data_IF_628405515238
#
_entry.id   IF_628405515238
#
_cell.length_a   1.000
_cell.length_b   1.000
_cell.length_c   1.000
_cell.angle_alpha   90.00
_cell.angle_beta   90.00
_cell.angle_gamma   90.00
#
_symmetry.space_group_name_H-M   'P 1'
#
loop_
_entity.id
_entity.type
_entity.pdbx_description
1 polymer ?
#
# COMPACT_ATOMS: atom_id res chain seq x y z
N UNK A 1 -34.75 -9.87 11.65
CA UNK A 1 -33.38 -8.67 11.60
C UNK A 1 -33.06 -8.89 10.04
N UNK A 2 -33.00 -8.07 9.83
CA UNK A 2 -31.92 -8.25 8.12
C UNK A 2 -30.68 -8.15 8.63
N UNK A 3 -30.47 -9.06 7.85
CA UNK A 3 -29.04 -9.68 7.54
C UNK A 3 -28.42 -8.81 7.17
N UNK A 4 -27.36 -8.34 7.79
CA UNK A 4 -25.99 -7.44 7.50
C UNK A 4 -25.21 -8.07 6.64
N UNK A 5 -25.23 -7.55 5.44
CA UNK A 5 -24.31 -8.38 4.53
C UNK A 5 -22.49 -7.84 4.99
N UNK A 6 -22.08 -9.30 5.10
CA UNK A 6 -20.60 -8.99 5.41
C UNK A 6 -20.06 -7.58 3.83
N UNK A 7 -19.97 -6.99 4.87
CA UNK A 7 -19.20 -6.05 3.02
C UNK A 7 -17.99 -6.93 2.51
N UNK A 8 -18.33 -6.90 1.02
CA UNK A 8 -17.26 -7.28 0.22
C UNK A 8 -16.05 -6.20 0.81
N UNK A 9 -15.16 -7.14 0.96
CA UNK A 9 -13.68 -6.55 1.33
C UNK A 9 -13.47 -4.94 1.21
N UNK A 10 -13.82 -4.19 1.74
CA UNK A 10 -13.32 -3.26 1.83
C UNK A 10 -11.81 -2.73 0.74
N UNK A 11 -12.61 -2.76 -0.70
CA UNK A 11 -11.58 -2.09 -1.34
C UNK A 11 -11.82 -1.23 -0.82
N UNK A 12 -10.38 -0.50 -0.38
CA UNK A 12 -10.20 0.90 0.06
C UNK A 12 -10.36 1.58 -1.09
N UNK A 13 -11.71 2.60 -0.66
CA UNK A 13 -11.59 3.58 -2.01
C UNK A 13 -10.66 4.19 -2.03
N UNK A 14 -9.65 3.74 -3.09
CA UNK A 14 -8.39 4.18 -3.66
C UNK A 14 -8.72 5.45 -3.59
N UNK A 15 -9.02 6.54 -3.09
CA UNK A 15 -8.98 7.84 -3.83
C UNK A 15 -7.68 8.41 -4.48
N UNK A 16 -7.88 8.40 -5.62
CA UNK A 16 -6.36 8.33 -6.79
C UNK A 16 -6.04 8.85 -6.24
N UNK A 17 -4.58 8.63 -5.36
CA UNK A 17 -3.73 8.87 -4.95
C UNK A 17 -2.82 9.79 -6.39
N UNK A 18 -2.45 10.57 -5.46
CA UNK A 18 -1.48 11.94 -6.85
C UNK A 18 -0.39 10.92 -7.54
N UNK A 19 -0.25 9.69 -7.22
CA UNK A 19 0.60 8.81 -7.68
C UNK A 19 0.44 7.01 -7.83
N UNK A 20 -0.98 7.41 -7.76
CA UNK A 20 -1.56 5.79 -7.82
C UNK A 20 -1.33 5.01 -9.37
N UNK A 21 -1.18 6.24 -10.23
CA UNK A 21 -0.91 5.73 -11.99
C UNK A 21 0.84 5.77 -11.94
N UNK A 22 1.73 5.20 -10.84
CA UNK A 22 3.20 5.16 -11.07
C UNK A 22 3.22 3.58 -10.55
N UNK A 23 3.75 2.29 -11.70
CA UNK A 23 3.93 0.89 -11.17
C UNK A 23 5.23 0.45 -11.27
N UNK A 24 6.56 1.58 -11.27
CA UNK A 24 7.64 0.97 -11.55
C UNK A 24 8.98 2.47 -11.66
N UNK A 25 10.23 1.90 -11.77
CA UNK A 25 11.10 3.20 -12.57
C UNK A 25 10.82 3.46 -14.27
N UNK A 26 10.31 2.50 -14.99
CA UNK A 26 10.04 2.51 -16.81
C UNK A 26 11.80 2.15 -16.68
N UNK A 27 12.20 1.67 -16.75
CA UNK A 27 13.73 1.34 -17.24
C UNK A 27 13.93 -0.18 -17.61
N UNK A 28 14.61 -0.48 -18.98
CA UNK A 28 15.12 -1.20 -19.84
C UNK A 28 16.81 -1.55 -19.27
N UNK A 29 16.94 -2.33 -18.47
CA UNK A 29 17.91 -2.96 -17.62
C UNK A 29 18.64 -1.52 -16.61
N UNK A 30 19.16 -0.79 -16.78
CA UNK A 30 19.15 0.77 -16.44
C UNK A 30 18.47 1.77 -16.93
N UNK A 31 18.48 1.73 -18.43
CA UNK A 31 18.62 2.68 -19.11
C UNK A 31 16.93 3.30 -19.15
N UNK A 32 16.48 4.10 -18.54
CA UNK A 32 14.91 4.50 -18.55
C UNK A 32 14.02 5.24 -20.09
N UNK A 33 13.15 4.97 -20.45
CA UNK A 33 12.10 5.20 -21.18
C UNK A 33 11.57 6.33 -20.84
N UNK A 34 11.56 6.73 -22.28
CA UNK A 34 11.17 8.47 -22.00
C UNK A 34 9.54 8.54 -21.52
N UNK A 35 8.68 7.03 -21.63
CA UNK A 35 7.34 6.82 -21.22
C UNK A 35 7.16 5.64 -20.80
N UNK A 36 7.23 5.30 -19.33
CA UNK A 36 6.91 3.73 -19.10
C UNK A 36 6.53 4.07 -17.87
N UNK A 37 5.71 2.69 -17.25
CA UNK A 37 5.12 2.45 -15.73
C UNK A 37 4.47 3.49 -15.06
N UNK A 38 4.36 4.44 -16.26
CA UNK A 38 3.43 5.54 -15.41
C UNK A 38 4.30 6.96 -15.10
N UNK A 39 5.66 6.68 -15.45
CA UNK A 39 7.12 7.52 -15.09
C UNK A 39 6.88 8.57 -17.16
N UNK A 40 7.07 9.76 -16.55
CA UNK A 40 7.56 10.42 -17.54
C UNK A 40 8.96 11.55 -17.26
N UNK A 41 9.62 11.51 -18.34
CA UNK A 41 10.73 12.26 -18.17
C UNK A 41 11.89 12.14 -17.19
N UNK A 42 12.51 12.53 -16.84
CA UNK A 42 13.33 12.86 -15.01
C UNK A 42 14.48 11.66 -15.30
N UNK A 43 15.02 11.08 -16.74
CA UNK A 43 15.54 10.45 -17.23
C UNK A 43 16.83 10.21 -16.26
N UNK A 44 17.96 10.91 -15.91
CA UNK A 44 18.89 10.49 -15.44
C UNK A 44 18.36 10.92 -13.68
N UNK A 45 17.41 11.02 -13.03
CA UNK A 45 16.93 10.76 -12.03
C UNK A 45 16.34 9.15 -11.89
N UNK A 46 15.73 9.19 -12.51
CA UNK A 46 15.40 7.50 -12.97
C UNK A 46 16.31 5.92 -12.44
N UNK A 47 17.59 6.55 -13.33
CA UNK A 47 18.25 6.03 -14.06
C UNK A 47 19.22 6.03 -12.22
N UNK A 48 19.37 7.07 -11.95
CA UNK A 48 20.41 7.05 -10.29
C UNK A 48 19.28 6.09 -9.48
N UNK A 49 17.94 6.41 -9.50
CA UNK A 49 17.13 5.41 -8.83
C UNK A 49 17.41 3.83 -8.87
N UNK A 50 17.48 3.59 -10.11
CA UNK A 50 17.29 2.01 -10.64
C UNK A 50 18.81 1.70 -10.23
N UNK A 51 20.12 2.41 -10.25
CA UNK A 51 21.18 1.90 -9.88
C UNK A 51 21.51 1.76 -8.21
N UNK A 52 20.56 2.42 -7.64
CA UNK A 52 20.00 2.24 -6.13
C UNK A 52 19.32 0.90 -5.81
N UNK A 53 18.13 0.57 -6.67
CA UNK A 53 17.41 -0.17 -6.62
C UNK A 53 18.56 -2.11 -7.14
N UNK A 54 19.28 -1.56 -7.79
CA UNK A 54 20.12 -2.99 -7.67
C UNK A 54 21.08 -3.06 -6.78
N UNK A 55 21.89 -1.75 -6.00
CA UNK A 55 22.68 -1.81 -4.61
C UNK A 55 21.82 -2.24 -3.82
N UNK A 56 20.97 -2.07 -3.46
CA UNK A 56 19.51 -2.66 -2.44
C UNK A 56 19.35 -4.17 -3.08
N UNK A 57 19.22 -4.85 -4.05
CA UNK A 57 19.31 -5.90 -4.28
C UNK A 57 20.11 -6.58 -3.91
N UNK A 58 21.41 -5.93 -3.88
CA UNK A 58 22.78 -6.81 -3.95
C UNK A 58 23.18 -6.64 -2.75
N UNK A 59 22.62 -6.42 -1.74
CA UNK A 59 22.76 -6.28 -0.36
C UNK A 59 24.32 -5.22 0.23
N UNK A 60 24.12 -4.47 -1.04
CA UNK A 60 25.43 -3.30 -1.05
C UNK A 60 24.94 -1.82 -0.60
N UNK A 61 23.63 -1.87 0.48
CA UNK A 61 23.05 -0.32 0.44
C UNK A 61 23.11 -0.27 1.92
N UNK A 62 23.55 -1.11 2.68
CA UNK A 62 23.76 -0.85 4.41
C UNK A 62 24.29 0.28 4.38
N UNK A 63 24.25 1.26 5.83
CA UNK A 63 24.54 2.64 6.20
C UNK A 63 24.31 3.59 5.34
N UNK A 64 23.53 3.94 4.27
CA UNK A 64 22.96 4.40 3.47
C UNK A 64 22.26 5.21 3.89
N UNK A 65 21.41 6.12 2.98
CA UNK A 65 20.11 7.04 2.56
C UNK A 65 19.99 7.73 1.33
N UNK A 66 18.94 7.97 0.89
CA UNK A 66 19.00 8.46 -0.58
C UNK A 66 18.56 10.08 -0.20
N UNK A 67 18.67 11.07 -0.72
CA UNK A 67 17.81 12.03 -0.94
C UNK A 67 17.78 12.92 -2.40
N UNK A 68 16.57 12.84 -2.38
CA UNK A 68 15.96 13.32 -3.62
C UNK A 68 15.60 15.15 -3.43
N UNK A 69 16.59 15.57 -3.76
CA UNK A 69 16.43 17.42 -4.05
C UNK A 69 15.66 17.89 -5.60
N UNK A 70 14.80 18.69 -5.53
CA UNK A 70 14.61 20.08 -6.34
C UNK A 70 13.38 20.25 -6.22
N UNK A 71 13.14 21.22 -7.13
CA UNK A 71 12.09 21.87 -6.58
C UNK A 71 10.56 21.44 -6.69
N UNK A 72 9.24 22.08 -6.36
CA UNK A 72 8.10 21.41 -6.11
C UNK A 72 8.02 20.71 -7.67
N UNK A 73 6.65 19.81 -7.22
CA UNK A 73 6.46 19.45 -8.69
C UNK A 73 7.30 18.49 -9.50
N UNK A 74 8.28 18.16 -9.12
CA UNK A 74 9.32 17.19 -10.01
C UNK A 74 9.38 16.18 -9.99
N UNK A 75 8.28 15.51 -9.15
CA UNK A 75 8.01 13.91 -9.01
C UNK A 75 9.38 13.38 -8.31
N UNK A 76 9.60 14.19 -7.01
CA UNK A 76 10.34 13.68 -6.38
C UNK A 76 9.40 12.33 -5.22
N UNK A 77 8.13 12.40 -4.52
CA UNK A 77 7.45 11.22 -4.16
C UNK A 77 7.41 10.06 -5.33
N UNK A 78 6.45 10.47 -6.86
CA UNK A 78 6.58 9.50 -7.92
C UNK A 78 7.91 8.90 -7.70
N UNK A 79 9.09 9.43 -7.93
CA UNK A 79 10.52 8.62 -7.54
C UNK A 79 10.38 7.50 -6.48
N UNK A 80 10.52 8.07 -5.71
CA UNK A 80 10.42 7.06 -4.37
C UNK A 80 9.06 6.23 -4.29
N UNK A 81 8.39 6.28 -4.87
CA UNK A 81 7.56 5.21 -5.06
C UNK A 81 7.80 4.23 -6.25
N UNK A 82 8.08 4.70 -7.41
CA UNK A 82 8.79 3.89 -8.37
C UNK A 82 10.17 2.98 -7.87
N UNK A 83 10.70 3.34 -6.77
CA UNK A 83 12.02 2.84 -6.51
C UNK A 83 11.23 1.65 -5.29
N UNK A 84 10.09 1.82 -4.84
CA UNK A 84 9.86 0.92 -4.35
C UNK A 84 9.37 -0.32 -5.08
N UNK A 85 8.46 0.26 -5.93
CA UNK A 85 7.52 -0.74 -6.90
C UNK A 85 8.78 -1.70 -8.05
N UNK A 86 9.99 -1.04 -7.88
CA UNK A 86 10.85 -1.04 -8.70
C UNK A 86 11.78 -2.99 -7.33
N UNK A 87 12.21 -2.34 -6.45
CA UNK A 87 12.41 -3.29 -5.37
C UNK A 87 11.28 -5.04 -5.37
N UNK A 88 9.97 -4.86 -5.46
CA UNK A 88 9.11 -5.51 -5.57
C UNK A 88 7.97 -4.86 -4.85
N UNK A 89 6.93 -6.46 -5.33
CA UNK A 89 5.46 -5.40 -5.27
C UNK A 89 5.14 -5.82 -3.87
N UNK A 90 5.63 -6.75 -2.67
CA UNK A 90 5.52 -6.81 -1.45
C UNK A 90 6.58 -5.85 -0.91
N UNK A 91 7.26 -5.53 -1.08
CA UNK A 91 8.05 -4.35 -0.64
C UNK A 91 6.95 -3.15 0.09
N UNK A 92 6.95 -2.50 1.53
CA UNK A 92 6.63 -2.04 2.19
C UNK A 92 6.87 -0.80 2.16
N UNK A 93 5.78 0.59 1.56
CA UNK A 93 6.48 1.51 1.35
C UNK A 93 5.79 2.67 2.36
N UNK A 94 6.10 3.21 3.17
CA UNK A 94 5.74 4.32 4.76
C UNK A 94 5.95 5.31 4.14
N UNK A 95 5.01 6.49 3.78
CA UNK A 95 5.03 7.55 3.53
C UNK A 95 4.75 8.57 4.71
N UNK A 96 5.92 9.39 4.92
CA UNK A 96 5.71 10.20 6.29
C UNK A 96 5.94 11.70 5.89
N UNK A 97 5.21 12.80 6.24
CA UNK A 97 5.41 14.34 5.97
C UNK A 97 6.29 14.33 7.26
N UNK A 98 7.38 15.27 7.16
CA UNK A 98 8.54 14.99 8.38
C UNK A 98 7.82 16.29 9.46
N UNK A 99 6.32 16.83 9.85
CA UNK A 99 5.28 17.24 9.93
C UNK A 99 4.71 16.58 10.97
N UNK A 100 4.45 15.14 10.48
CA UNK A 100 3.77 14.13 11.24
C UNK A 100 4.35 13.76 12.61
N UNK A 101 6.04 14.25 12.79
CA UNK A 101 6.59 13.06 14.04
C UNK A 101 6.64 14.22 14.79
N UNK A 102 5.63 15.43 14.61
CA UNK A 102 6.00 16.57 15.76
C UNK A 102 4.10 16.03 16.58
N UNK A 103 3.90 15.33 17.36
CA UNK A 103 2.54 14.58 17.75
C UNK A 103 2.66 15.46 19.14
N UNK A 104 1.39 15.45 19.68
CA UNK A 104 1.30 15.62 21.08
C UNK A 104 1.13 14.53 21.53
N UNK A 105 0.65 13.32 21.47
CA UNK A 105 -0.24 12.12 21.87
C UNK A 105 1.17 11.12 21.72
N UNK A 106 2.22 10.69 20.96
CA UNK A 106 3.25 9.83 20.89
C UNK A 106 4.11 11.04 20.43
N UNK A 107 5.37 10.02 21.84
CA UNK A 107 6.89 10.62 21.54
C UNK A 107 7.22 10.49 20.07
N UNK A 108 8.31 11.45 19.60
CA UNK A 108 8.84 11.91 18.67
C UNK A 108 9.59 10.03 18.59
N UNK A 109 10.42 9.70 18.96
CA UNK A 109 11.02 8.55 18.90
C UNK A 109 10.19 7.20 18.76
N UNK A 110 9.17 6.72 19.29
CA UNK A 110 8.11 6.14 19.32
C UNK A 110 7.49 6.28 17.73
N UNK A 111 7.06 7.34 17.51
CA UNK A 111 6.83 6.91 16.18
C UNK A 111 7.58 7.40 15.16
N UNK A 112 8.85 7.46 14.79
CA UNK A 112 10.02 6.99 14.31
C UNK A 112 10.43 5.52 14.31
N UNK A 113 10.38 4.83 15.31
CA UNK A 113 10.16 3.37 15.95
C UNK A 113 8.99 2.71 15.06
N UNK A 114 7.73 3.45 15.25
CA UNK A 114 6.97 2.55 14.28
C UNK A 114 6.92 2.91 12.85
N UNK A 115 7.47 3.68 12.39
CA UNK A 115 7.56 4.33 11.27
C UNK A 115 8.41 3.13 10.35
N UNK A 116 9.85 3.11 10.78
CA UNK A 116 10.66 2.11 10.77
C UNK A 116 10.43 0.62 10.56
N UNK A 117 9.94 0.32 11.90
CA UNK A 117 9.15 -1.40 12.11
C UNK A 117 8.42 -1.25 10.79
N UNK A 118 7.23 -0.63 10.76
CA UNK A 118 6.19 -0.62 9.42
C UNK A 118 7.11 -0.65 8.30
N UNK A 119 7.98 -0.05 7.54
CA UNK A 119 9.11 -0.31 6.57
C UNK A 119 9.78 -1.81 6.46
N UNK A 120 9.94 -2.60 7.36
CA UNK A 120 9.98 -4.06 7.58
C UNK A 120 9.24 -4.68 7.23
N UNK A 121 9.32 -5.46 6.33
CA UNK A 121 8.38 -6.81 5.88
C UNK A 121 9.15 -7.87 6.35
N UNK A 122 8.04 -8.96 6.65
CA UNK A 122 8.30 -10.33 7.14
C UNK A 122 7.73 -11.38 5.99
N UNK A 123 7.98 -11.94 5.09
CA UNK A 123 7.64 -13.07 4.19
C UNK A 123 7.79 -14.02 5.44
N UNK A 124 6.32 -14.97 5.67
CA UNK A 124 6.64 -16.03 5.81
C UNK A 124 5.89 -17.10 5.24
N UNK A 125 6.86 -17.94 5.10
CA UNK A 125 6.23 -19.35 4.85
C UNK A 125 6.02 -20.21 5.55
N UNK A 126 4.52 -20.69 5.39
CA UNK A 126 3.92 -21.75 6.38
C UNK A 126 3.51 -22.91 5.68
N UNK A 127 3.78 -23.94 5.45
CA UNK A 127 3.60 -25.41 4.95
C UNK A 127 2.44 -26.04 6.39
N UNK A 128 1.06 -25.76 5.45
CA UNK A 128 -0.50 -26.30 6.26
C UNK A 128 -0.91 -27.79 5.82
N UNK A 129 -0.95 -28.59 6.76
CA UNK A 129 -2.15 -29.84 5.59
C UNK A 129 -3.39 -29.48 5.74
N UNK A 130 -3.95 -29.45 4.34
CA UNK A 130 -5.27 -28.82 4.12
C UNK A 130 -5.95 -30.02 3.46
N UNK A 131 -7.24 -30.47 3.79
CA UNK A 131 -8.02 -31.33 2.57
C UNK A 131 -8.74 -30.02 1.33
N UNK A 132 -8.46 -30.14 0.35
CA UNK A 132 -9.21 -29.64 -0.62
C UNK A 132 -10.18 -30.82 -1.34
N UNK A 133 -11.49 -30.56 -1.84
CA UNK A 133 -12.09 -31.12 -3.29
C UNK A 133 -13.39 -30.39 -2.78
N UNK A 134 -14.24 -31.53 -4.04
CA UNK A 134 -15.82 -31.21 -4.01
C UNK A 134 -16.10 -31.82 -3.35
N UNK A 135 -17.70 -31.39 -2.20
CA UNK A 135 -18.42 -31.95 -1.24
C UNK A 135 -19.17 -32.96 -2.15
N UNK A 136 -19.34 -34.31 -2.33
CA UNK A 136 -20.18 -35.65 -2.65
C UNK A 136 -20.95 -35.54 -2.06
N UNK A 137 -20.89 -35.97 -0.63
CA UNK A 137 -21.80 -36.08 0.45
C UNK A 137 -21.50 -35.00 1.80
N UNK A 138 -22.65 -34.93 2.26
CA UNK A 138 -22.57 -33.86 3.61
C UNK A 138 -23.65 -34.71 4.25
N UNK A 139 -23.47 -34.56 5.47
CA UNK A 139 -24.16 -34.92 6.80
C UNK A 139 -23.92 -34.56 7.75
N UNK A 140 -25.14 -33.84 8.51
CA UNK A 140 -24.87 -32.55 9.69
C UNK A 140 -25.41 -33.13 10.47
N UNK A 141 -24.94 -34.25 12.04
CA UNK A 141 -25.46 -34.52 12.93
C UNK A 141 -26.37 -33.27 14.14
N UNK A 142 -27.22 -32.78 14.39
CA UNK A 142 -28.41 -31.75 15.04
C UNK A 142 -28.67 -32.55 16.19
N UNK A 143 -28.26 -31.49 17.34
CA UNK A 143 -29.42 -32.28 18.75
C UNK A 143 -30.01 -30.58 19.11
N UNK A 144 -31.16 -30.63 20.09
CA UNK A 144 -32.35 -29.75 20.28
C UNK A 144 -31.26 -28.88 21.45
N UNK A 145 -31.28 -27.44 21.17
CA UNK A 145 -30.50 -27.02 22.08
C UNK A 145 -30.94 -26.92 23.51
N UNK A 146 -30.09 -26.81 24.85
CA UNK A 146 -30.37 -27.46 26.31
C UNK A 146 -32.01 -26.13 26.80
N UNK A 147 -31.54 -25.04 25.84
CA UNK A 147 -32.69 -24.13 26.93
C UNK A 147 -33.88 -23.89 25.81
N UNK A 148 -33.77 -24.11 24.35
CA UNK A 148 -34.45 -23.87 23.42
C UNK A 148 -34.60 -25.22 22.72
N UNK A 149 -35.83 -26.24 23.12
CA UNK A 149 -36.22 -27.45 22.21
C UNK A 149 -36.82 -26.48 20.78
N UNK A 150 -36.60 -25.85 20.44
CA UNK A 150 -37.15 -25.30 18.60
C UNK A 150 -35.68 -24.86 18.19
N UNK A 151 -34.71 -24.77 18.80
CA UNK A 151 -33.62 -24.30 18.05
C UNK A 151 -32.31 -26.00 18.16
N UNK A 152 -32.14 -25.63 16.55
CA UNK A 152 -31.38 -27.38 16.44
C UNK A 152 -29.62 -26.87 16.19
N UNK A 153 -29.01 -27.27 16.78
CA UNK A 153 -27.75 -26.65 17.42
C UNK A 153 -26.94 -28.06 16.40
N UNK A 154 -26.24 -27.95 15.54
CA UNK A 154 -24.84 -29.14 14.79
C UNK A 154 -23.71 -29.32 15.74
N UNK A 155 -23.75 -30.41 16.24
CA UNK A 155 -22.70 -31.62 17.11
C UNK A 155 -21.56 -31.80 16.48
N UNK A 156 -21.96 -32.27 15.11
CA UNK A 156 -20.90 -32.87 14.16
C UNK A 156 -21.47 -32.85 12.39
N UNK A 157 -20.53 -33.38 11.77
CA UNK A 157 -20.27 -33.72 10.80
C UNK A 157 -19.60 -34.32 9.95
N UNK A 158 -20.16 -35.27 8.87
CA UNK A 158 -19.53 -36.29 7.71
C UNK A 158 -19.68 -36.08 6.79
N UNK A 159 -18.29 -35.38 6.07
CA UNK A 159 -18.93 -35.10 4.35
C UNK A 159 -17.52 -35.96 3.82
N UNK A 160 -17.75 -36.54 2.48
CA UNK A 160 -17.11 -36.54 1.74
C UNK A 160 -16.60 -36.05 0.38
N UNK A 161 -15.24 -35.55 0.55
CA UNK A 161 -14.40 -34.73 -0.17
C UNK A 161 -13.77 -35.63 -1.39
N UNK A 162 -14.02 -35.37 -2.73
CA UNK A 162 -13.39 -35.98 -4.10
C UNK A 162 -12.52 -34.73 -4.76
N UNK A 163 -11.92 -34.99 -5.38
CA UNK A 163 -10.71 -34.59 -6.17
C UNK A 163 -10.66 -35.84 -7.51
N UNK A 164 -10.06 -35.55 -8.53
CA UNK A 164 -10.49 -35.41 -9.93
C UNK A 164 -9.49 -37.13 -9.73
N UNK A 165 -8.67 -37.73 -8.39
CA UNK A 165 -7.69 -38.63 -8.49
C UNK A 165 -8.43 -39.67 -7.24
N UNK A 166 -8.96 -39.21 -5.96
CA UNK A 166 -9.47 -39.58 -5.08
C UNK A 166 -10.46 -39.01 -4.16
N UNK A 167 -11.31 -39.94 -3.48
CA UNK A 167 -12.13 -39.54 -2.75
C UNK A 167 -12.17 -40.19 -1.08
N UNK A 168 -12.38 -38.93 -0.23
CA UNK A 168 -11.74 -39.13 1.13
C UNK A 168 -13.63 -38.89 2.10
N UNK A 169 -13.87 -39.85 2.85
CA UNK A 169 -14.91 -39.37 3.70
C UNK A 169 -14.08 -38.76 5.04
N UNK A 170 -14.71 -37.73 5.37
CA UNK A 170 -14.07 -37.03 7.05
C UNK A 170 -15.16 -36.66 7.89
N UNK A 171 -14.82 -37.37 9.26
CA UNK A 171 -15.93 -36.89 10.55
C UNK A 171 -15.26 -35.71 11.05
N UNK A 172 -16.06 -34.87 11.66
CA UNK A 172 -15.72 -33.61 11.91
C UNK A 172 -16.26 -33.28 13.11
N UNK A 173 -15.72 -32.48 14.14
CA UNK A 173 -16.62 -32.27 15.56
C UNK A 173 -17.54 -30.98 15.15
N UNK A 174 -18.54 -30.35 16.10
CA UNK A 174 -19.43 -29.41 16.40
C UNK A 174 -18.51 -28.16 15.65
N UNK A 175 -17.40 -27.73 16.02
CA UNK A 175 -16.92 -26.78 15.35
C UNK A 175 -17.10 -26.65 14.14
N UNK A 176 -16.35 -27.46 13.32
CA UNK A 176 -16.15 -27.43 11.98
C UNK A 176 -17.63 -27.51 10.97
N UNK A 177 -18.40 -28.57 12.17
CA UNK A 177 -19.57 -28.95 11.87
C UNK A 177 -20.76 -27.27 11.74
N UNK A 178 -20.47 -25.86 12.82
CA UNK A 178 -21.25 -25.15 12.44
C UNK A 178 -20.86 -24.12 11.60
N UNK A 179 -19.43 -24.12 11.13
CA UNK A 179 -19.23 -23.39 10.09
C UNK A 179 -19.40 -23.68 8.74
N UNK A 180 -19.55 -25.80 8.28
CA UNK A 180 -20.08 -26.29 6.86
C UNK A 180 -21.46 -25.00 7.32
N UNK A 181 -22.39 -25.07 8.12
CA UNK A 181 -23.54 -24.74 8.31
C UNK A 181 -23.56 -23.18 7.73
N UNK A 182 -23.05 -22.19 8.64
CA UNK A 182 -23.02 -20.75 8.61
C UNK A 182 -22.46 -20.51 6.69
N UNK A 183 -20.89 -21.36 6.45
CA UNK A 183 -20.50 -20.95 4.86
C UNK A 183 -22.11 -21.59 3.83
N UNK A 184 -23.09 -21.98 4.21
CA UNK A 184 -24.00 -22.69 3.80
C UNK A 184 -23.27 -23.65 2.41
N UNK A 185 -22.35 -24.69 3.06
CA UNK A 185 -21.50 -25.36 1.93
C UNK A 185 -22.70 -26.52 2.14
N UNK A 186 -23.05 -26.91 0.55
CA UNK A 186 -23.52 -27.97 0.26
C UNK A 186 -22.89 -29.32 -1.07
N UNK A 187 -23.42 -30.14 -1.57
CA UNK A 187 -22.59 -30.84 -2.43
C UNK A 187 -22.90 -30.04 -3.54
N UNK A 188 -21.49 -30.15 -4.04
CA UNK A 188 -20.97 -29.59 -5.23
C UNK A 188 -20.41 -28.73 -4.90
N UNK A 189 -20.00 -28.27 -3.80
CA UNK A 189 -19.28 -27.15 -3.28
C UNK A 189 -17.50 -27.50 -3.47
N UNK A 190 -16.56 -26.47 -3.63
CA UNK A 190 -15.88 -26.92 -3.50
C UNK A 190 -15.11 -26.03 -2.00
N UNK A 191 -14.36 -26.78 -1.45
CA UNK A 191 -14.26 -26.50 -0.25
C UNK A 191 -12.57 -26.59 -0.13
N UNK A 192 -11.99 -25.72 1.29
CA UNK A 192 -10.55 -25.92 1.76
C UNK A 192 -10.79 -26.46 3.04
N UNK A 193 -10.03 -27.53 3.82
CA UNK A 193 -10.64 -27.49 5.43
C UNK A 193 -8.93 -27.10 6.03
N UNK A 194 -8.73 -26.28 6.66
CA UNK A 194 -7.03 -26.28 7.20
C UNK A 194 -7.40 -26.68 8.86
N UNK A 195 -6.77 -28.21 8.95
CA UNK A 195 -7.29 -28.73 10.08
C UNK A 195 -6.04 -27.75 11.39
N UNK A 196 -5.18 -27.02 10.86
CA UNK A 196 -4.43 -26.94 12.13
C UNK A 196 -4.86 -25.29 12.19
N UNK A 197 -5.36 -24.96 11.14
CA UNK A 197 -6.10 -23.56 11.61
C UNK A 197 -7.45 -23.43 11.81
N UNK A 198 -8.00 -24.63 11.93
CA UNK A 198 -9.30 -25.13 12.46
C UNK A 198 -10.58 -24.49 11.95
N UNK A 199 -10.52 -23.99 10.74
CA UNK A 199 -11.35 -23.54 9.48
C UNK A 199 -11.43 -24.03 8.23
N UNK A 200 -12.92 -23.82 7.90
CA UNK A 200 -13.38 -24.44 6.55
C UNK A 200 -13.32 -23.05 5.77
N UNK A 201 -13.21 -23.05 4.09
CA UNK A 201 -13.08 -22.38 3.62
C UNK A 201 -13.61 -22.42 2.29
N UNK A 202 -15.21 -22.10 1.89
CA UNK A 202 -15.96 -22.26 0.65
C UNK A 202 -15.21 -22.03 0.29
N UNK A 203 -15.17 -22.09 -1.66
CA UNK A 203 -14.13 -21.62 -2.78
C UNK A 203 -15.37 -21.11 -3.97
N UNK A 204 -16.18 -21.91 -3.93
CA UNK A 204 -17.65 -21.91 -4.57
C UNK A 204 -17.84 -23.11 -5.09
N UNK A 205 -19.04 -23.11 -6.08
CA UNK A 205 -19.21 -24.35 -6.86
C UNK A 205 -18.53 -24.84 -7.61
N UNK A 206 -18.54 -26.05 -7.80
CA UNK A 206 -17.84 -26.86 -9.28
C UNK A 206 -18.75 -27.08 -10.64
N UNK A 207 -17.88 -27.32 -11.63
CA UNK A 207 -18.28 -26.47 -12.43
C UNK A 207 -19.18 -27.54 -13.59
N UNK A 208 -19.55 -28.65 -13.18
CA UNK A 208 -20.13 -29.71 -13.21
C UNK A 208 -21.92 -29.37 -12.55
N UNK A 209 -21.42 -29.19 -10.83
CA UNK A 209 -22.97 -28.97 -10.15
C UNK A 209 -23.73 -27.37 -10.57
N UNK A 210 -22.88 -26.48 -11.02
CA UNK A 210 -23.39 -25.29 -12.00
C UNK A 210 -24.08 -25.32 -13.41
N UNK A 211 -22.93 -26.64 -14.37
CA UNK A 211 -24.22 -26.91 -15.44
C UNK A 211 -25.41 -27.66 -14.42
N UNK A 212 -25.30 -28.72 -13.98
CA UNK A 212 -26.33 -29.39 -13.52
C UNK A 212 -27.81 -28.68 -13.23
N UNK A 213 -27.46 -27.40 -12.05
CA UNK A 213 -28.58 -26.35 -11.25
C UNK A 213 -28.64 -25.20 -12.73
N UNK A 214 -28.02 -25.44 -14.02
CA UNK A 214 -28.68 -24.89 -15.51
C UNK A 214 -28.65 -22.82 -14.56
N UNK A 215 -27.45 -22.68 -13.60
CA UNK A 215 -27.39 -21.44 -13.14
C UNK A 215 -27.28 -20.43 -14.16
N UNK A 216 -27.95 -19.83 -14.97
CA UNK A 216 -27.63 -18.65 -16.10
C UNK A 216 -26.87 -17.59 -15.77
N UNK A 217 -27.10 -17.32 -14.10
CA UNK A 217 -27.39 -15.77 -13.63
C UNK A 217 -26.88 -15.93 -12.33
N UNK A 218 -25.22 -16.26 -12.28
CA UNK A 218 -24.23 -16.31 -10.59
C UNK A 218 -23.16 -15.28 -11.21
N UNK A 219 -22.49 -14.77 -9.95
CA UNK A 219 -21.81 -13.95 -9.42
C UNK A 219 -20.56 -14.54 -9.68
N UNK A 220 -20.40 -15.80 -9.04
CA UNK A 220 -19.45 -16.39 -8.70
C UNK A 220 -19.26 -17.35 -9.97
N UNK A 221 -17.88 -17.47 -10.69
CA UNK A 221 -17.34 -18.57 -11.13
C UNK A 221 -17.30 -19.72 -10.94
N UNK A 222 -17.71 -20.68 -11.47
CA UNK A 222 -17.70 -21.82 -11.22
C UNK A 222 -16.20 -21.91 -11.76
N UNK A 223 -16.09 -23.48 -10.72
CA UNK A 223 -14.36 -23.59 -10.52
C UNK A 223 -13.82 -25.44 -10.65
N UNK A 224 -13.19 -25.72 -11.70
CA UNK A 224 -12.70 -26.99 -11.92
C UNK A 224 -12.81 -28.09 -10.54
N UNK A 225 -12.90 -29.08 -10.05
CA UNK A 225 -12.50 -29.60 -9.40
C UNK A 225 -11.24 -30.34 -9.51
N UNK A 226 -10.43 -30.15 -8.24
CA UNK A 226 -9.20 -30.50 -8.16
C UNK A 226 -8.25 -31.35 -8.58
N UNK A 227 -7.47 -31.59 -9.04
CA UNK A 227 -6.78 -32.84 -8.97
C UNK A 227 -5.60 -33.39 -7.44
N UNK A 228 -5.21 -34.33 -7.77
CA UNK A 228 -4.39 -34.95 -7.12
C UNK A 228 -5.20 -35.66 -5.42
N UNK A 229 -4.51 -35.72 -4.36
CA UNK A 229 -5.00 -36.50 -3.62
C UNK A 229 -5.61 -35.27 -2.62
N UNK A 230 -6.73 -35.82 -1.94
CA UNK A 230 -7.69 -34.90 -0.71
C UNK A 230 -6.85 -34.27 0.21
N UNK A 231 -6.14 -35.11 0.78
CA UNK A 231 -5.75 -34.29 1.32
C UNK A 231 -3.77 -34.02 1.30
N UNK A 232 -3.77 -32.30 1.05
CA UNK A 232 -2.17 -32.41 0.55
C UNK A 232 -1.38 -31.48 1.33
N UNK A 233 -0.16 -30.94 1.41
CA UNK A 233 0.55 -29.85 1.83
C UNK A 233 0.31 -28.67 0.89
N UNK A 234 0.26 -27.32 1.60
CA UNK A 234 -0.16 -26.18 0.91
C UNK A 234 0.75 -25.01 1.55
N UNK A 235 1.39 -24.48 0.65
CA UNK A 235 2.01 -23.20 1.32
C UNK A 235 1.22 -22.12 1.28
N UNK A 236 1.30 -21.60 2.66
CA UNK A 236 0.78 -20.08 2.86
C UNK A 236 1.98 -19.34 2.44
N UNK A 237 2.08 -18.00 1.90
CA UNK A 237 2.89 -16.99 2.10
C UNK A 237 2.50 -15.53 2.47
N UNK A 238 2.49 -15.48 3.79
CA UNK A 238 2.08 -13.79 4.27
C UNK A 238 3.11 -13.36 4.55
N UNK A 239 2.82 -11.83 3.90
CA UNK A 239 3.65 -10.59 4.35
C UNK A 239 3.34 -9.38 5.06
N UNK A 240 4.12 -9.53 6.41
CA UNK A 240 3.28 -8.85 7.31
C UNK A 240 4.74 -7.54 7.43
N UNK A 241 4.51 -7.06 8.09
CA UNK A 241 5.57 -6.09 8.53
C UNK A 241 6.08 -6.14 9.98
N UNK A 242 6.94 -5.58 10.66
CA UNK A 242 7.40 -6.05 11.97
C UNK A 242 6.56 -5.48 12.99
N UNK A 243 6.30 -4.23 12.54
CA UNK A 243 5.36 -3.43 13.26
C UNK A 243 3.70 -3.90 13.81
N UNK A 244 3.27 -4.57 13.04
CA UNK A 244 1.90 -6.00 12.54
C UNK A 244 2.62 -7.21 13.57
N UNK A 245 3.64 -7.51 13.50
CA UNK A 245 3.71 -8.45 14.40
C UNK A 245 4.13 -8.14 16.13
N UNK A 246 4.24 -6.85 15.97
CA UNK A 246 4.41 -6.50 17.16
C UNK A 246 3.12 -5.93 17.68
N UNK A 247 2.46 -5.56 16.93
CA UNK A 247 0.80 -5.44 17.53
C UNK A 247 -0.30 -6.83 17.34
N UNK A 248 0.11 -8.07 17.07
CA UNK A 248 -0.30 -9.08 17.52
C UNK A 248 0.33 -9.51 18.49
N UNK A 249 1.94 -9.51 18.99
CA UNK A 249 2.74 -10.24 20.07
C UNK A 249 1.43 -9.40 21.26
N UNK A 250 1.87 -8.16 21.22
CA UNK A 250 1.48 -7.41 22.37
C UNK A 250 -0.43 -7.46 22.46
N UNK A 251 -0.92 -7.96 21.66
CA UNK A 251 -2.11 -8.59 22.07
C UNK A 251 -2.19 -9.96 22.51
N UNK A 252 -1.91 -10.78 23.63
CA UNK A 252 -2.10 -12.00 23.97
C UNK A 252 -3.33 -12.44 23.57
N UNK A 253 -3.82 -13.01 22.93
CA UNK A 253 -4.80 -13.66 22.60
C UNK A 253 -5.59 -13.22 21.62
N UNK A 254 -5.56 -11.80 20.44
CA UNK A 254 -6.07 -11.90 19.31
C UNK A 254 -5.70 -12.61 17.79
N UNK A 255 -6.17 -13.52 16.92
CA UNK A 255 -6.23 -14.14 15.70
C UNK A 255 -5.62 -13.21 14.99
N UNK A 256 -4.95 -13.75 14.19
CA UNK A 256 -3.76 -13.40 13.18
C UNK A 256 -4.63 -12.00 12.28
N UNK A 257 -6.08 -13.12 12.29
CA UNK A 257 -7.54 -12.46 11.11
C UNK A 257 -7.62 -10.99 11.71
N UNK A 258 -7.90 -10.77 12.96
CA UNK A 258 -7.96 -9.37 13.61
C UNK A 258 -7.36 -7.76 13.37
N UNK A 259 -6.34 -8.34 13.13
CA UNK A 259 -5.48 -7.48 13.13
C UNK A 259 -5.62 -6.55 11.27
N UNK A 260 -5.75 -7.53 10.68
CA UNK A 260 -6.05 -7.14 9.32
C UNK A 260 -7.53 -6.30 9.18
N UNK A 261 -8.42 -6.46 10.03
CA UNK A 261 -9.87 -5.94 10.39
C UNK A 261 -9.66 -4.25 11.12
N UNK A 262 -8.95 -3.90 11.69
CA UNK A 262 -8.32 -3.00 12.47
C UNK A 262 -8.84 -2.31 13.68
N UNK A 263 -8.66 -3.43 14.76
CA UNK A 263 -8.96 -3.36 16.19
C UNK A 263 -7.80 -1.84 16.90
N UNK A 264 -9.17 -1.17 17.67
CA UNK A 264 -8.07 -0.42 18.46
C UNK A 264 -6.18 -0.38 18.76
N UNK A 265 -6.07 0.04 17.88
CA UNK A 265 -4.07 0.64 18.16
C UNK A 265 -3.87 0.79 19.82
N UNK A 266 -3.03 -0.07 20.17
CA UNK A 266 -2.41 0.21 21.59
C UNK A 266 -1.87 1.63 20.96
N UNK A 267 -1.42 2.61 21.54
CA UNK A 267 -0.47 4.04 21.37
C UNK A 267 0.88 3.72 21.82
N UNK A 268 1.20 2.79 22.39
CA UNK A 268 2.74 2.63 22.38
C UNK A 268 3.07 1.17 22.46
N UNK A 269 3.98 0.49 22.27
CA UNK A 269 4.60 -0.56 22.41
C UNK A 269 5.60 -1.04 23.01
N UNK A 270 5.82 -1.63 24.07
CA UNK A 270 7.16 -2.36 24.85
C UNK A 270 8.11 -2.56 24.25
N UNK A 271 9.32 -1.79 24.90
CA UNK A 271 10.58 -2.64 24.29
C UNK A 271 10.60 -4.06 24.15
N UNK A 272 10.43 -4.80 25.19
CA UNK A 272 10.64 -6.10 25.70
C UNK A 272 9.53 -6.88 24.60
N UNK A 273 8.26 -6.43 24.27
CA UNK A 273 7.26 -6.83 23.10
C UNK A 273 8.40 -7.12 21.98
N UNK A 274 8.86 -5.88 21.35
CA UNK A 274 9.33 -5.78 20.00
C UNK A 274 10.78 -6.49 20.34
N UNK A 275 11.52 -6.84 21.34
CA UNK A 275 12.86 -7.92 21.60
C UNK A 275 12.10 -9.28 21.03
N UNK A 276 10.98 -9.87 21.30
CA UNK A 276 10.71 -10.86 21.45
C UNK A 276 9.99 -11.53 20.30
N UNK A 277 9.71 -10.29 19.66
CA UNK A 277 9.12 -10.33 17.85
C UNK A 277 10.40 -10.24 16.88
N UNK A 278 11.58 -9.70 17.44
CA UNK A 278 12.89 -9.67 16.65
C UNK A 278 13.56 -11.11 17.15
N UNK A 279 13.35 -12.34 18.05
CA UNK A 279 13.58 -13.08 18.40
C UNK A 279 12.98 -13.65 17.81
N UNK A 280 11.74 -13.80 17.40
CA UNK A 280 11.09 -14.80 17.00
C UNK A 280 10.80 -15.09 15.53
N UNK A 281 11.05 -13.69 14.81
CA UNK A 281 11.30 -13.35 13.28
C UNK A 281 12.79 -13.81 13.06
N UNK A 282 13.75 -13.90 13.61
CA UNK A 282 15.23 -14.33 13.69
C UNK A 282 14.95 -16.16 13.84
N UNK A 283 14.02 -16.77 14.77
CA UNK A 283 14.43 -18.15 14.65
C UNK A 283 13.66 -18.58 13.21
N UNK A 284 12.70 -17.82 12.89
CA UNK A 284 11.72 -18.36 11.69
C UNK A 284 13.08 -17.84 10.45
N UNK A 285 13.60 -17.13 10.61
CA UNK A 285 14.61 -16.76 9.20
C UNK A 285 15.51 -18.14 9.71
N UNK A 286 16.23 -18.36 10.72
CA UNK A 286 16.98 -19.41 10.73
C UNK A 286 16.28 -20.32 9.97
N UNK A 287 15.13 -21.14 10.02
CA UNK A 287 14.53 -22.14 9.97
C UNK A 287 14.14 -22.28 8.83
N UNK A 288 14.34 -21.21 7.83
CA UNK A 288 14.31 -20.82 6.62
C UNK A 288 12.66 -20.79 6.29
N UNK A 289 12.29 -20.75 7.15
CA UNK A 289 10.28 -20.12 7.59
C UNK A 289 9.68 -18.68 7.06
N UNK A 290 11.09 -18.36 7.18
CA UNK A 290 10.80 -16.45 6.81
C UNK A 290 11.90 -15.61 5.79
N UNK A 291 11.40 -14.48 5.08
CA UNK A 291 12.73 -13.51 4.91
C UNK A 291 12.73 -12.50 5.11
N UNK A 292 12.91 -11.61 5.45
CA UNK A 292 13.21 -9.76 5.88
C UNK A 292 13.26 -9.37 4.18
N UNK A 293 11.97 -8.60 4.42
CA UNK A 293 11.89 -7.90 3.29
C UNK A 293 11.98 -6.65 3.93
N UNK A 294 13.37 -5.70 2.77
CA UNK A 294 13.73 -4.42 3.19
C UNK A 294 12.87 -3.53 2.72
N UNK A 295 11.96 -2.13 3.14
CA UNK A 295 11.13 -1.30 2.58
C UNK A 295 11.43 -0.53 2.50
N UNK A 296 11.13 0.32 2.61
CA UNK A 296 11.09 1.78 1.83
C UNK A 296 10.48 3.09 3.19
N UNK A 297 11.10 3.46 3.92
CA UNK A 297 10.98 5.22 4.78
C UNK A 297 11.00 5.88 4.25
N UNK A 298 10.14 6.62 3.08
CA UNK A 298 9.46 8.05 2.57
C UNK A 298 9.33 9.20 3.31
N UNK A 299 10.43 10.28 3.70
CA UNK A 299 10.64 11.14 4.37
C UNK A 299 10.13 12.44 3.48
N UNK A 300 9.30 13.29 3.40
CA UNK A 300 8.70 14.31 2.55
C UNK A 300 9.03 15.42 3.94
N UNK A 301 9.44 16.69 2.83
CA UNK A 301 10.08 17.77 3.49
C UNK A 301 10.97 17.68 4.83
N UNK A 302 11.87 16.73 4.46
CA UNK A 302 13.00 16.97 5.58
C UNK A 302 13.20 17.68 6.32
N UNK A 303 13.54 18.80 5.67
CA UNK A 303 13.96 20.01 6.04
C UNK A 303 13.32 20.65 7.23
N UNK A 304 12.16 20.23 7.58
CA UNK A 304 11.54 20.47 8.43
C UNK A 304 11.92 19.80 9.84
N UNK A 305 12.61 18.20 9.89
CA UNK A 305 12.73 18.10 10.78
C UNK A 305 13.92 18.47 11.94
N UNK A 306 13.86 18.04 13.26
CA UNK A 306 14.53 18.74 14.00
C UNK A 306 16.10 17.87 14.44
N UNK A 307 17.42 18.42 14.80
CA UNK A 307 18.50 17.53 14.71
C UNK A 307 18.28 16.36 15.66
N UNK A 308 17.34 16.24 16.63
CA UNK A 308 17.35 15.32 17.69
C UNK A 308 17.13 14.12 16.75
N UNK A 309 16.10 14.27 15.95
CA UNK A 309 15.19 13.33 14.77
C UNK A 309 16.11 12.73 13.38
N UNK A 310 17.02 13.83 13.17
CA UNK A 310 18.71 13.39 12.23
C UNK A 310 19.36 12.24 13.38
N UNK A 311 19.76 13.05 14.48
CA UNK A 311 20.72 11.93 15.44
C UNK A 311 19.84 10.66 15.82
N UNK A 312 18.25 10.59 15.54
CA UNK A 312 17.62 8.99 15.55
C UNK A 312 17.74 8.47 14.50
N UNK A 313 17.91 8.75 12.90
CA UNK A 313 17.44 8.24 11.71
C UNK A 313 19.08 8.12 11.98
N UNK A 314 20.15 8.43 12.12
CA UNK A 314 21.63 8.41 11.95
C UNK A 314 21.63 7.06 12.56
N UNK A 315 21.12 6.77 13.62
CA UNK A 315 21.56 5.63 14.14
C UNK A 315 20.89 4.14 13.94
N UNK A 316 19.79 5.16 13.52
CA UNK A 316 18.86 3.59 13.12
C UNK A 316 19.53 3.00 11.23
N UNK A 317 19.99 3.98 10.62
CA UNK A 317 20.50 3.76 9.70
C UNK A 317 21.82 2.80 9.35
N UNK A 318 22.18 2.49 11.00
CA UNK A 318 23.66 1.70 11.00
C UNK A 318 23.05 0.21 11.34
N UNK A 319 21.73 0.00 11.16
CA UNK A 319 21.12 -1.10 11.89
C UNK A 319 20.89 -2.18 10.59
N UNK A 320 21.60 -3.56 10.59
CA UNK A 320 21.30 -4.72 9.95
C UNK A 320 20.45 -4.81 8.87
N UNK A 321 19.40 -4.49 9.72
CA UNK A 321 17.51 -4.88 9.08
C UNK A 321 16.99 -3.31 8.86
N UNK A 322 18.03 -2.20 8.85
CA UNK A 322 17.71 -0.67 8.36
C UNK A 322 16.61 -0.82 7.24
N UNK A 323 15.51 -0.19 7.14
CA UNK A 323 14.37 -0.16 5.79
C UNK A 323 15.79 1.12 4.79
N UNK A 324 15.21 0.88 3.73
CA UNK A 324 15.72 2.14 2.78
C UNK A 324 15.12 3.57 3.03
N UNK A 325 15.79 4.43 3.28
CA UNK A 325 15.49 5.66 4.15
C UNK A 325 15.49 6.74 2.69
N UNK A 326 14.44 7.21 2.18
CA UNK A 326 14.55 7.99 1.34
C UNK A 326 13.74 9.40 1.79
N UNK A 327 14.53 10.37 2.09
CA UNK A 327 14.86 12.27 1.81
C UNK A 327 13.77 12.61 0.86
N UNK A 328 13.08 13.17 0.83
CA UNK A 328 12.94 14.53 -0.22
C UNK A 328 13.04 15.93 0.28
N UNK A 329 13.33 17.10 -0.25
CA UNK A 329 13.38 17.80 -0.06
C UNK A 329 13.48 18.85 -1.31
N UNK A 330 13.16 20.89 -1.13
CA UNK A 330 12.97 21.77 -1.84
C UNK A 330 13.50 22.66 -1.62
N UNK A 331 14.21 22.89 -0.21
CA UNK A 331 15.02 23.75 0.44
C UNK A 331 16.89 23.62 -0.42
N UNK A 332 17.27 24.45 -0.78
CA UNK A 332 18.83 24.85 -0.92
C UNK A 332 19.32 24.59 0.72
N UNK A 333 20.11 26.54 0.79
CA UNK A 333 20.99 26.17 1.69
C UNK A 333 20.02 26.78 3.07
N UNK A 334 19.85 26.94 4.25
CA UNK A 334 18.56 26.77 5.16
C UNK A 334 19.10 26.30 6.43
N UNK A 335 18.65 26.91 7.87
CA UNK A 335 19.09 26.59 9.02
C UNK A 335 18.72 25.55 9.32
N UNK A 336 18.91 24.70 10.16
CA UNK A 336 18.69 23.15 10.90
C UNK A 336 18.07 23.30 11.91
N UNK A 337 16.63 23.14 12.17
CA UNK A 337 15.78 22.98 12.90
C UNK A 337 16.08 22.65 14.30
N UNK A 338 16.60 23.39 15.11
CA UNK A 338 16.94 23.44 17.06
C UNK A 338 18.43 23.69 16.75
N UNK A 339 18.97 23.85 15.76
CA UNK A 339 20.16 24.69 16.29
C UNK A 339 20.82 26.18 15.25
N UNK A 340 21.83 26.88 14.79
CA UNK A 340 22.24 27.90 14.25
C UNK A 340 22.94 27.46 13.04
N UNK A 341 23.16 26.68 13.03
CA UNK A 341 23.98 26.06 12.16
C UNK A 341 22.99 26.05 10.63
N UNK A 342 23.81 27.42 9.54
CA UNK A 342 23.23 27.15 8.35
C UNK A 342 23.83 25.74 7.76
N UNK A 343 23.07 24.62 6.88
CA UNK A 343 23.69 23.65 5.75
C UNK A 343 22.83 23.69 4.59
N UNK A 344 23.60 22.55 3.30
CA UNK A 344 22.34 21.93 2.26
C UNK A 344 21.88 21.38 2.58
N UNK A 345 20.78 22.05 2.50
CA UNK A 345 19.44 20.78 2.43
C UNK A 345 18.44 21.23 3.74
N UNK A 346 19.27 21.70 4.35
CA UNK A 346 18.70 21.78 6.31
C UNK A 346 18.81 20.34 6.89
N UNK A 347 20.27 19.68 6.50
CA UNK A 347 20.31 18.62 7.09
C UNK A 347 22.26 18.59 7.70
N UNK A 348 22.37 17.96 8.82
CA UNK A 348 23.73 18.12 9.40
C UNK A 348 24.81 16.96 8.17
N UNK A 349 25.73 17.84 8.50
CA UNK A 349 26.67 17.14 7.41
C UNK A 349 26.80 15.57 7.71
N UNK A 350 27.35 15.12 9.19
CA UNK A 350 27.30 13.95 9.52
C UNK A 350 25.98 12.86 8.53
N UNK A 351 25.46 13.43 8.47
CA UNK A 351 23.74 12.51 7.67
C UNK A 351 24.09 12.96 5.92
N UNK A 352 25.00 14.01 5.51
CA UNK A 352 25.18 14.23 4.37
C UNK A 352 25.80 13.28 3.63
N UNK A 353 26.86 13.08 4.06
CA UNK A 353 28.01 12.33 4.11
C UNK A 353 27.32 10.55 3.85
N UNK A 354 26.45 10.56 4.31
CA UNK A 354 25.90 9.15 4.34
C UNK A 354 24.61 9.02 3.02
N UNK A 355 24.94 10.47 2.68
CA UNK A 355 23.25 10.18 1.41
C UNK A 355 24.12 10.09 0.21
N UNK A 356 23.11 9.28 -0.71
CA UNK A 356 23.13 9.13 -2.20
C UNK A 356 22.48 10.37 -2.75
N UNK A 357 22.71 11.53 -3.05
CA UNK A 357 21.80 12.66 -3.66
C UNK A 357 21.16 12.23 -5.40
N UNK A 358 19.94 12.17 -5.33
CA UNK A 358 19.51 12.63 -6.87
C UNK A 358 18.96 13.76 -6.87
N UNK A 359 19.15 14.15 -7.72
CA UNK A 359 18.90 15.48 -8.21
C UNK A 359 17.56 15.24 -9.25
N UNK A 360 16.48 15.76 -9.25
CA UNK A 360 15.51 16.46 -10.35
C UNK A 360 15.22 17.78 -10.51
N UNK A 361 14.84 17.97 -12.18
CA UNK A 361 14.81 18.89 -12.76
C UNK A 361 13.35 19.03 -13.03
N UNK A 362 13.21 20.31 -13.22
CA UNK A 362 12.08 21.16 -13.66
C UNK A 362 11.77 20.02 -15.20
N UNK A 363 10.23 20.20 -15.39
CA UNK A 363 9.99 19.24 -16.56
C UNK A 363 10.08 20.17 -17.54
N UNK A 364 10.11 20.08 -18.85
CA UNK A 364 10.02 19.97 -20.53
C UNK A 364 8.53 20.63 -20.69
N UNK A 365 8.23 21.38 -21.29
CA UNK A 365 6.72 21.48 -22.21
C UNK A 365 6.29 20.07 -22.54
N UNK A 366 7.02 19.23 -22.92
CA UNK A 366 6.46 18.12 -23.75
C UNK A 366 6.46 16.95 -22.58
N UNK A 367 7.31 17.17 -21.68
CA UNK A 367 7.26 16.24 -20.25
C UNK A 367 5.31 16.54 -19.85
N UNK A 368 5.96 17.69 -19.50
CA UNK A 368 4.06 18.53 -18.95
C UNK A 368 2.78 18.11 -19.48
N UNK A 369 3.00 18.43 -20.66
CA UNK A 369 1.41 17.60 -21.20
C UNK A 369 1.37 16.14 -21.65
N UNK A 370 2.66 15.58 -21.35
CA UNK A 370 2.53 14.26 -21.31
C UNK A 370 2.16 13.91 -20.01
N UNK A 371 2.16 14.04 -19.35
CA UNK A 371 2.23 13.93 -17.84
C UNK A 371 0.68 14.47 -17.34
N UNK A 372 0.00 15.24 -18.11
CA UNK A 372 -1.55 16.16 -18.00
C UNK A 372 -2.16 14.64 -18.75
N UNK A 373 -1.83 14.16 -19.83
CA UNK A 373 -3.04 13.49 -20.48
C UNK A 373 -2.71 11.91 -19.42
N UNK A 374 -1.35 11.73 -19.12
CA UNK A 374 -1.93 10.79 -18.04
C UNK A 374 -2.74 10.75 -17.00
N UNK A 375 -3.10 11.81 -16.31
CA UNK A 375 -3.59 12.36 -15.28
C UNK A 375 -4.89 12.47 -15.41
N UNK A 376 -5.13 12.69 -16.53
CA UNK A 376 -6.85 12.91 -17.20
C UNK A 376 -7.16 11.69 -17.69
N UNK A 377 -6.61 10.89 -18.16
CA UNK A 377 -6.37 9.30 -18.19
C UNK A 377 -7.32 8.64 -17.18
N UNK A 378 -6.04 8.82 -15.76
CA UNK A 378 -6.44 8.10 -14.84
C UNK A 378 -7.79 8.51 -13.91
N UNK A 379 -7.89 9.87 -14.11
CA UNK A 379 -9.25 10.50 -13.57
C UNK A 379 -10.42 10.49 -14.32
N UNK A 380 -10.03 9.34 -15.60
CA UNK A 380 -11.26 9.23 -16.44
C UNK A 380 -12.01 10.61 -17.17
N UNK A 381 -10.84 11.52 -17.14
CA UNK A 381 -11.23 12.66 -17.76
C UNK A 381 -11.37 12.62 -19.33
N UNK A 382 -12.15 13.15 -20.06
CA UNK A 382 -11.51 13.14 -21.71
C UNK A 382 -11.13 15.41 -21.66
N UNK A 383 -9.90 15.10 -22.22
CA UNK A 383 -9.66 16.72 -22.57
C UNK A 383 -9.70 16.91 -24.13
N UNK A 384 -9.86 18.34 -24.14
CA UNK A 384 -10.03 18.64 -25.69
C UNK A 384 -8.38 19.17 -26.08
N UNK A 385 -8.21 18.98 -27.14
CA UNK A 385 -6.61 19.49 -27.62
C UNK A 385 -6.41 20.42 -27.35
N UNK A 386 -7.15 21.77 -27.81
CA UNK A 386 -7.06 23.37 -27.10
C UNK A 386 -7.02 23.08 -25.50
N UNK A 387 -7.73 22.51 -24.58
CA UNK A 387 -7.59 22.33 -23.15
C UNK A 387 -6.26 22.10 -22.90
N UNK A 388 -5.98 20.98 -23.45
CA UNK A 388 -4.13 20.45 -22.88
C UNK A 388 -3.46 21.34 -23.24
N UNK A 389 -3.43 21.69 -24.70
CA UNK A 389 -2.90 22.50 -24.51
C UNK A 389 -2.64 23.91 -23.80
N UNK A 390 -3.56 24.70 -23.73
CA UNK A 390 -3.61 25.52 -22.60
C UNK A 390 -3.08 25.10 -21.05
N UNK A 391 -3.48 23.97 -20.28
CA UNK A 391 -3.17 23.39 -19.09
C UNK A 391 -1.62 23.09 -19.49
N UNK A 392 -0.64 23.08 -20.19
CA UNK A 392 0.47 23.22 -20.79
C UNK A 392 0.74 24.08 -20.25
N UNK A 393 0.22 24.97 -20.97
CA UNK A 393 0.73 26.78 -21.17
C UNK A 393 1.08 26.97 -19.46
N UNK A 394 -0.16 26.53 -18.99
CA UNK A 394 -0.51 27.14 -17.68
C UNK A 394 1.02 26.35 -16.68
N UNK A 395 1.25 25.27 -16.94
CA UNK A 395 2.03 23.82 -16.09
C UNK A 395 3.47 24.71 -16.40
N UNK A 396 3.84 24.92 -17.06
CA UNK A 396 5.31 26.03 -17.72
C UNK A 396 4.99 27.64 -17.05
N UNK A 397 4.05 28.10 -17.22
CA UNK A 397 3.92 29.55 -16.39
C UNK A 397 3.95 29.32 -15.19
N UNK A 398 3.53 28.59 -14.36
CA UNK A 398 2.99 28.49 -12.69
C UNK A 398 3.61 27.20 -12.64
N UNK A 399 3.12 26.26 -12.45
CA UNK A 399 3.73 24.86 -12.08
C UNK A 399 2.31 23.69 -12.80
N UNK A 400 3.51 22.58 -12.58
CA UNK A 400 2.85 21.14 -13.29
C UNK A 400 1.23 20.80 -11.99
N UNK A 401 2.01 21.12 -10.75
CA UNK A 401 0.67 20.99 -9.05
C UNK A 401 -0.52 21.60 -9.72
N UNK A 402 -0.49 23.05 -10.37
CA UNK A 402 -1.49 24.06 -10.16
C UNK A 402 -2.25 23.57 -11.77
N UNK A 403 -1.63 23.18 -12.88
CA UNK A 403 -1.73 22.90 -14.16
C UNK A 403 -2.92 21.31 -13.66
N UNK A 404 -2.25 20.18 -13.27
CA UNK A 404 -3.17 19.20 -12.38
C UNK A 404 -4.59 19.17 -11.36
N UNK A 405 -4.21 20.20 -10.30
CA UNK A 405 -5.15 20.54 -9.78
C UNK A 405 -6.72 21.24 -10.37
N UNK A 406 -6.32 22.08 -11.53
CA UNK A 406 -7.18 22.77 -12.04
C UNK A 406 -7.88 21.55 -13.29
N UNK A 407 -7.87 20.61 -13.45
CA UNK A 407 -8.43 19.41 -13.93
C UNK A 407 -9.78 19.20 -13.04
N UNK A 408 -9.47 19.05 -11.94
CA UNK A 408 -10.70 18.21 -11.84
C UNK A 408 -11.81 19.76 -11.47
N UNK A 409 -11.42 20.76 -10.94
CA UNK A 409 -13.04 21.37 -10.77
C UNK A 409 -13.17 22.28 -12.55
N UNK A 410 -12.22 22.08 -13.28
CA UNK A 410 -12.59 22.18 -14.98
C UNK A 410 -13.81 20.84 -15.51
N UNK A 411 -13.52 20.10 -14.69
CA UNK A 411 -14.04 18.99 -15.14
C UNK A 411 -15.34 19.23 -14.68
N UNK A 412 -15.74 19.54 -13.36
CA UNK A 412 -17.63 19.77 -13.00
C UNK A 412 -17.81 20.80 -13.59
N UNK A 413 -17.52 21.95 -13.76
CA UNK A 413 -17.63 23.07 -15.00
C UNK A 413 -18.31 22.45 -15.73
N UNK A 414 -17.25 21.76 -16.65
CA UNK A 414 -18.01 21.02 -17.85
C UNK A 414 -19.06 20.03 -17.76
N UNK A 415 -19.34 19.48 -16.72
CA UNK A 415 -20.58 18.40 -16.08
C UNK A 415 -21.69 19.51 -16.19
N UNK A 416 -21.54 20.74 -15.28
CA UNK A 416 -22.70 21.71 -14.95
C UNK A 416 -23.21 22.36 -16.64
N UNK A 417 -21.75 22.71 -17.66
CA UNK A 417 -22.12 23.15 -19.07
C UNK A 417 -22.85 22.02 -19.74
N UNK A 418 -22.99 20.57 -18.98
CA UNK A 418 -23.67 19.63 -19.84
C UNK A 418 -22.43 18.86 -20.91
N UNK A 419 -21.33 19.44 -21.14
CA UNK A 419 -20.39 19.28 -21.59
C UNK A 419 -19.33 17.70 -21.16
N UNK A 420 -19.33 16.57 -22.01
CA UNK A 420 -18.57 15.74 -22.00
C UNK A 420 -17.15 15.70 -21.84
N UNK A 421 -16.51 16.91 -22.74
CA UNK A 421 -14.85 16.61 -22.84
C UNK A 421 -15.02 18.37 -22.02
N UNK A 422 -13.39 18.49 -21.29
CA UNK A 422 -13.14 19.45 -21.15
C UNK A 422 -12.59 20.45 -22.10
N UNK A 423 -13.16 21.68 -22.48
CA UNK A 423 -12.96 22.80 -23.18
C UNK A 423 -11.82 23.96 -22.69
N UNK A 424 -11.26 24.47 -23.54
CA UNK A 424 -10.32 25.33 -23.18
C UNK A 424 -11.42 25.88 -22.19
N UNK A 425 -12.37 26.88 -22.66
CA UNK A 425 -12.70 27.84 -22.01
C UNK A 425 -13.41 27.50 -20.71
N UNK A 426 -13.50 26.45 -19.84
CA UNK A 426 -13.87 25.96 -18.55
C UNK A 426 -12.57 25.78 -18.08
N UNK A 427 -11.39 25.65 -18.49
CA UNK A 427 -10.06 25.94 -18.19
C UNK A 427 -9.72 27.47 -17.95
N UNK A 428 -10.22 27.64 -18.55
CA UNK A 428 -9.67 29.17 -18.54
C UNK A 428 -10.49 30.44 -17.08
N UNK A 429 -11.82 30.01 -17.22
CA UNK A 429 -12.82 30.19 -16.23
C UNK A 429 -12.82 29.74 -14.81
N UNK A 430 -12.21 28.32 -14.76
CA UNK A 430 -11.42 28.05 -13.93
C UNK A 430 -10.20 28.68 -12.93
N UNK A 431 -9.10 29.01 -14.04
CA UNK A 431 -8.00 29.91 -13.67
C UNK A 431 -7.74 31.17 -13.13
N UNK A 432 -9.54 31.50 -13.49
CA UNK A 432 -9.76 33.08 -13.36
C UNK A 432 -10.42 32.91 -11.74
N UNK A 433 -10.89 32.25 -11.46
CA UNK A 433 -11.66 31.80 -9.78
C UNK A 433 -10.43 30.91 -8.62
N UNK A 434 -9.32 30.39 -10.02
CA UNK A 434 -8.77 29.77 -8.58
C UNK A 434 -7.04 30.10 -8.68
N UNK A 435 -6.65 30.77 -8.06
CA UNK A 435 -5.36 31.96 -8.79
C UNK A 435 -3.79 30.50 -8.08
N UNK A 436 -2.91 30.95 -8.79
CA UNK A 436 -1.43 30.16 -8.24
C UNK A 436 -0.74 31.39 -7.14
N UNK A 437 -0.17 30.61 -6.64
CA UNK A 437 1.19 31.00 -5.71
C UNK A 437 1.28 32.07 -6.07
N UNK A 438 1.79 32.45 -7.21
CA UNK A 438 2.60 33.73 -7.26
C UNK A 438 1.82 34.67 -7.54
N UNK A 439 0.26 34.71 -8.24
CA UNK A 439 -0.71 35.66 -8.26
C UNK A 439 -0.91 35.74 -6.89
N UNK A 440 -1.11 34.62 -6.09
CA UNK A 440 -1.66 35.02 -4.65
C UNK A 440 -0.75 35.91 -4.21
N UNK A 441 0.73 35.50 -4.17
CA UNK A 441 1.76 36.02 -3.16
C UNK A 441 1.96 37.88 -3.80
N UNK A 442 1.63 38.08 -5.05
CA UNK A 442 1.46 39.53 -5.27
C UNK A 442 0.49 40.31 -4.89
N UNK A 443 -0.79 39.61 -5.30
CA UNK A 443 -2.01 40.38 -4.91
C UNK A 443 -2.07 40.59 -2.66
N UNK A 444 -1.73 39.66 -2.27
CA UNK A 444 -1.53 39.75 -1.33
C UNK A 444 -0.05 40.76 -0.62
N UNK A 445 1.11 41.16 -1.31
CA UNK A 445 2.04 42.40 -1.19
C UNK A 445 0.99 43.42 -1.71
N UNK A 446 0.00 43.65 -2.63
CA UNK A 446 -0.59 44.85 -3.06
C UNK A 446 -1.96 45.35 -2.02
N UNK A 447 -2.26 44.40 -1.00
CA UNK A 447 -3.27 44.30 -0.28
C UNK A 447 -2.66 44.20 1.51
N UNK A 448 -1.34 44.35 1.44
CA UNK A 448 -0.28 44.41 2.55
C UNK A 448 -0.90 44.81 4.20
N UNK A 449 -1.12 46.60 3.68
CA UNK A 449 -1.72 47.49 4.85
C UNK A 449 -3.32 46.97 5.22
N UNK A 450 -3.76 46.55 4.84
CA UNK A 450 -5.18 45.83 4.84
C UNK A 450 -5.04 44.37 5.57
N UNK A 451 -4.13 43.91 5.36
CA UNK A 451 -3.93 42.14 6.15
C UNK A 451 -3.84 42.88 7.55
N UNK A 452 -4.05 41.79 8.33
CA UNK A 452 -3.90 41.61 10.21
C UNK A 452 -2.03 41.09 9.87
N UNK A 453 -1.46 41.13 10.68
CA UNK A 453 -0.06 41.61 10.56
C UNK A 453 0.05 40.32 12.34
#
# INVERSE_FOLDING_TARGET
>A
MPVREVPESLREWERIAAHSHIQGLGLDGLEPKEIADGMVGQLEARKAAGLIVRLVKEGKFAGRAVLIAGPPGTGKTALAIGIAKELGKDVPFVPIAASEIFSAEIKKTEFLTQALRKAIGVRIHELRKIYEGEVKEISIEKEAHPYNPYMQIPVGATIKLATKDESKKLTMDQSFAVQLVQQGVETGDIIQIDVDGGRIVKLGKSEEAAKEKKVEITREKPLPVPSGKVLKEKEFVYVLTLHQLDMAHSRSGIDMFSLLFGGRERKEIEAETRKEVDEMVRAMVQEKRAEIIPGVLFIDECSMLDIETFAFLNRAMEQELAPIIIFATNRGIAKIRGTDQVSPHSLPLDLLDRLLIINTRPYTTKEIRKILEIRAGAEKVELEKEALDYLTQIGEKASLRYAIQLIAPAFELAKERKSKKIKKEHVQEVEKLFVDVKRSVEYLKEFEKQFLS
#
